data_IF_388957945803
#
_entry.id   IF_388957945803
#
_cell.length_a   1.000
_cell.length_b   1.000
_cell.length_c   1.000
_cell.angle_alpha   90.00
_cell.angle_beta   90.00
_cell.angle_gamma   90.00
#
_symmetry.space_group_name_H-M   'P 1'
#
loop_
_entity.id
_entity.type
_entity.pdbx_description
1 polymer ?
#
# COMPACT_ATOMS: atom_id res chain seq x y z
N UNK A 1 -1.50 35.73 40.45
CA UNK A 1 -1.02 34.92 39.96
C UNK A 1 -2.42 34.03 38.69
N UNK A 2 -3.00 34.52 37.84
CA UNK A 2 -3.77 33.50 37.53
C UNK A 2 -3.27 32.37 36.41
N UNK A 3 -3.06 31.03 36.38
CA UNK A 3 -2.92 30.67 35.44
C UNK A 3 -3.78 30.47 34.49
N UNK A 4 -3.88 30.63 32.91
CA UNK A 4 -4.68 30.64 31.81
C UNK A 4 -5.11 29.00 31.59
N UNK A 5 -6.58 28.81 31.73
CA UNK A 5 -7.02 27.47 31.23
C UNK A 5 -5.69 27.48 29.83
N UNK A 6 -5.52 25.82 30.27
CA UNK A 6 -4.86 24.81 28.80
C UNK A 6 -5.65 24.42 28.09
N UNK A 7 -6.38 25.49 27.33
CA UNK A 7 -7.45 24.85 26.11
C UNK A 7 -7.03 23.12 25.35
N UNK A 8 -8.50 22.79 25.59
CA UNK A 8 -8.21 21.10 25.24
C UNK A 8 -7.49 21.74 23.53
N UNK A 9 -6.09 20.81 23.30
CA UNK A 9 -5.76 20.86 22.03
C UNK A 9 -6.55 20.10 21.62
N UNK A 10 -7.00 20.37 20.09
CA UNK A 10 -8.39 19.37 19.54
C UNK A 10 -7.54 18.17 19.33
N UNK A 11 -7.47 17.14 19.84
CA UNK A 11 -7.24 15.75 19.48
C UNK A 11 -6.87 15.63 17.55
N UNK A 12 -6.05 15.69 17.14
CA UNK A 12 -6.45 16.03 15.77
C UNK A 12 -7.43 14.37 15.08
N UNK A 13 -8.33 15.31 14.68
CA UNK A 13 -9.23 14.20 13.81
C UNK A 13 -7.91 13.88 12.63
N UNK A 14 -7.18 12.48 12.73
CA UNK A 14 -6.33 12.52 11.40
C UNK A 14 -6.84 12.22 10.18
N UNK A 15 -6.82 13.12 9.85
CA UNK A 15 -7.62 13.23 8.44
C UNK A 15 -7.21 11.86 7.72
N UNK A 16 -7.95 11.11 6.74
CA UNK A 16 -7.64 9.89 5.87
C UNK A 16 -7.53 10.14 4.18
N UNK A 17 -6.79 10.17 3.89
CA UNK A 17 -6.46 10.47 2.99
C UNK A 17 -6.76 8.94 1.69
N UNK A 18 -7.26 9.07 0.38
CA UNK A 18 -7.49 8.15 -0.77
C UNK A 18 -6.51 8.48 -0.97
N UNK A 19 -5.43 6.80 -0.83
CA UNK A 19 -4.06 6.76 -2.02
C UNK A 19 -4.56 5.86 -2.72
N UNK A 20 -4.31 6.04 -3.97
CA UNK A 20 -4.12 5.29 -5.14
C UNK A 20 -2.73 4.30 -5.30
N UNK A 21 -3.10 3.01 -4.72
CA UNK A 21 -1.68 2.31 -5.31
C UNK A 21 -1.86 1.46 -7.04
N UNK A 22 -0.92 1.58 -7.42
CA UNK A 22 -0.43 0.94 -8.92
C UNK A 22 1.02 0.47 -9.52
N UNK A 23 0.51 -0.90 -9.92
CA UNK A 23 1.53 -1.87 -10.15
C UNK A 23 1.38 -2.07 -12.02
N UNK A 24 2.49 -1.72 -12.88
CA UNK A 24 2.17 -2.45 -14.19
C UNK A 24 2.82 -3.88 -14.01
N UNK A 25 1.94 -4.73 -14.31
CA UNK A 25 2.34 -6.08 -14.28
C UNK A 25 1.90 -7.29 -14.99
N UNK A 26 1.54 -6.80 -16.05
CA UNK A 26 0.49 -7.27 -17.90
C UNK A 26 0.38 -8.47 -17.65
N UNK A 27 1.45 -9.49 -17.37
CA UNK A 27 1.72 -10.88 -17.39
C UNK A 27 1.32 -11.63 -16.28
N UNK A 28 1.02 -10.91 -15.05
CA UNK A 28 0.51 -11.37 -13.81
C UNK A 28 -0.86 -11.82 -13.70
N UNK A 29 -1.04 -13.04 -12.84
CA UNK A 29 -2.63 -13.14 -12.69
C UNK A 29 -2.93 -12.50 -11.35
N UNK A 30 -2.52 -12.38 -10.39
CA UNK A 30 -2.41 -11.49 -8.99
C UNK A 30 -1.34 -10.93 -8.44
N UNK A 31 -1.51 -9.47 -8.34
CA UNK A 31 -1.08 -8.86 -7.41
C UNK A 31 -1.64 -8.60 -5.99
N UNK A 32 -0.85 -8.50 -5.08
CA UNK A 32 -1.05 -8.18 -3.58
C UNK A 32 -0.35 -6.90 -3.05
N UNK A 33 -1.22 -5.86 -2.35
CA UNK A 33 -0.28 -5.24 -1.57
C UNK A 33 -0.14 -5.16 -0.08
N UNK A 34 1.17 -5.17 0.57
CA UNK A 34 1.57 -4.89 1.95
C UNK A 34 1.58 -4.12 2.25
N UNK A 35 1.47 -3.60 3.13
CA UNK A 35 2.13 -2.44 3.91
C UNK A 35 2.04 -2.61 5.53
N UNK A 36 2.60 -1.38 5.95
CA UNK A 36 2.63 -0.69 7.46
C UNK A 36 1.11 -0.48 7.92
N UNK A 37 0.66 -0.35 7.07
CA UNK A 37 -1.14 0.34 7.82
C UNK A 37 -2.10 -0.72 7.35
N UNK A 38 -1.72 -1.98 6.95
CA UNK A 38 -2.47 -3.42 6.93
C UNK A 38 -1.98 -4.52 8.05
N UNK A 39 -0.94 -4.10 8.92
CA UNK A 39 -0.17 -4.91 9.38
C UNK A 39 0.76 -5.79 8.56
N UNK A 40 1.23 -5.55 6.99
CA UNK A 40 1.70 -6.47 6.45
C UNK A 40 0.93 -8.14 5.80
N UNK A 41 -0.66 -7.63 6.15
CA UNK A 41 -1.07 -8.75 5.06
C UNK A 41 -1.36 -8.14 3.95
N UNK A 42 -1.86 -9.57 3.14
CA UNK A 42 -2.29 -9.61 2.01
C UNK A 42 -3.42 -8.61 1.39
N UNK A 43 -3.47 -7.82 0.30
CA UNK A 43 -4.79 -7.20 0.04
C UNK A 43 -4.60 -7.15 -1.25
N UNK A 44 -5.47 -7.94 -2.03
CA UNK A 44 -5.26 -8.25 -3.18
C UNK A 44 -5.66 -6.99 -3.95
N UNK A 45 -5.03 -6.69 -5.34
CA UNK A 45 -5.32 -5.54 -5.85
C UNK A 45 -5.73 -6.10 -7.60
N UNK A 46 -6.75 -5.01 -7.98
CA UNK A 46 -7.76 -4.83 -9.05
C UNK A 46 -6.83 -5.44 -10.75
N UNK A 47 -6.81 -6.05 -11.26
CA UNK A 47 -6.16 -6.16 -12.83
C UNK A 47 -7.38 -5.66 -13.82
N UNK A 48 -6.49 -4.65 -14.54
CA UNK A 48 -7.56 -3.28 -15.51
C UNK A 48 -6.53 -4.10 -16.60
N UNK A 49 -7.85 -3.82 -18.35
CA UNK A 49 -7.71 -4.47 -19.25
C UNK A 49 -6.39 -3.86 -19.74
N UNK A 50 -5.84 -2.73 -19.53
CA UNK A 50 -4.83 -2.21 -19.40
C UNK A 50 -3.03 -2.72 -18.67
N UNK A 51 -2.86 -3.77 -18.41
CA UNK A 51 -2.31 -4.65 -17.30
C UNK A 51 -2.01 -3.71 -16.44
N UNK A 52 -2.52 -3.03 -15.66
CA UNK A 52 -2.58 -2.22 -14.48
C UNK A 52 -2.99 -2.90 -13.20
N UNK A 53 -2.39 -3.26 -12.00
CA UNK A 53 -2.78 -3.41 -10.74
C UNK A 53 -3.16 -2.79 -10.06
N UNK A 54 -4.37 -2.19 -9.79
CA UNK A 54 -5.13 -0.90 -8.63
C UNK A 54 -5.44 -1.41 -7.39
N UNK A 55 -5.70 -0.72 -6.22
CA UNK A 55 -5.93 -0.67 -4.91
C UNK A 55 -6.19 0.61 -4.42
N UNK A 56 -7.26 1.52 -3.93
CA UNK A 56 -7.39 2.59 -3.25
C UNK A 56 -7.54 2.08 -1.76
N UNK A 57 -6.75 2.34 -0.92
CA UNK A 57 -6.54 2.66 0.78
C UNK A 57 -6.73 3.81 1.24
N UNK A 58 -7.30 3.95 2.20
CA UNK A 58 -6.92 5.00 3.22
C UNK A 58 -6.23 5.03 4.23
N UNK A 59 -5.53 5.88 3.78
CA UNK A 59 -4.62 6.26 4.71
C UNK A 59 -4.75 7.86 5.73
N UNK A 60 -4.38 7.42 7.02
CA UNK A 60 -4.05 8.52 7.92
C UNK A 60 -2.76 9.28 7.61
N UNK A 61 -2.82 10.71 7.74
CA UNK A 61 -0.80 10.83 7.60
C UNK A 61 -0.23 10.78 8.65
N UNK A 62 1.03 10.78 7.93
CA UNK A 62 2.10 10.24 8.35
C UNK A 62 3.33 9.46 7.45
N UNK A 63 4.28 8.90 7.72
CA UNK A 63 4.72 7.72 6.85
C UNK A 63 4.56 6.50 7.03
N UNK A 64 4.33 5.91 5.61
CA UNK A 64 3.54 4.46 5.48
C UNK A 64 4.78 3.33 4.53
N UNK A 65 5.09 2.59 5.34
CA UNK A 65 6.07 1.62 3.99
C UNK A 65 5.02 0.63 3.96
N UNK A 66 5.61 0.30 2.07
CA UNK A 66 4.58 -0.70 1.23
C UNK A 66 5.89 -1.31 0.73
N UNK A 67 5.30 -2.72 -0.13
CA UNK A 67 5.90 -3.74 -0.77
C UNK A 67 4.57 -4.25 -1.41
N UNK A 68 5.04 -5.12 -2.74
CA UNK A 68 3.90 -5.69 -3.69
C UNK A 68 4.43 -7.09 -3.60
N UNK A 69 2.96 -8.05 -3.67
CA UNK A 69 3.90 -9.46 -3.76
C UNK A 69 3.31 -10.16 -4.89
N UNK A 70 3.86 -11.05 -5.31
CA UNK A 70 3.50 -11.52 -6.88
C UNK A 70 3.95 -12.76 -7.26
N UNK A 71 3.41 -13.42 -8.12
CA UNK A 71 4.53 -14.88 -8.83
C UNK A 71 5.39 -14.82 -9.76
N UNK A 72 6.31 -14.80 -9.66
CA UNK A 72 7.39 -14.23 -10.48
C UNK A 72 7.37 -15.23 -11.68
N UNK A 73 7.52 -14.74 -13.07
CA UNK A 73 7.24 -15.11 -13.96
C UNK A 73 9.09 -14.87 -14.46
N UNK A 74 9.77 -14.55 -14.15
CA UNK A 74 11.36 -14.74 -14.35
C UNK A 74 12.20 -16.01 -14.28
N UNK A 75 12.76 -16.68 -15.01
CA UNK A 75 13.65 -17.85 -15.66
C UNK A 75 14.67 -18.08 -14.21
N UNK A 76 14.94 -16.89 -13.56
CA UNK A 76 15.45 -16.75 -12.59
C UNK A 76 14.99 -17.89 -10.67
N UNK A 77 13.87 -17.70 -11.21
CA UNK A 77 12.82 -18.03 -9.61
C UNK A 77 12.50 -19.29 -10.57
N UNK A 78 11.78 -20.46 -9.50
CA UNK A 78 10.67 -21.27 -9.72
C UNK A 78 9.62 -20.89 -10.53
N UNK A 79 9.07 -21.09 -11.39
CA UNK A 79 7.35 -20.86 -11.86
C UNK A 79 6.80 -21.11 -10.57
N UNK A 80 5.92 -20.00 -11.07
CA UNK A 80 5.39 -19.32 -9.58
C UNK A 80 5.11 -18.96 -8.61
N UNK A 81 6.64 -19.07 -7.65
CA UNK A 81 6.87 -18.79 -7.05
C UNK A 81 6.79 -17.38 -6.42
N UNK A 82 6.37 -17.09 -5.25
CA UNK A 82 5.89 -15.68 -4.77
C UNK A 82 7.02 -14.84 -4.28
N UNK A 83 7.09 -13.51 -5.17
CA UNK A 83 8.26 -12.97 -4.85
C UNK A 83 8.00 -11.29 -4.30
N UNK A 84 8.48 -10.57 -3.41
CA UNK A 84 8.27 -9.52 -2.96
C UNK A 84 8.66 -8.48 -4.09
N UNK A 85 8.09 -7.68 -4.18
CA UNK A 85 9.03 -6.25 -5.25
C UNK A 85 8.97 -4.78 -4.48
N UNK A 86 9.96 -4.11 -4.13
CA UNK A 86 9.64 -2.84 -4.10
C UNK A 86 9.44 -2.05 -5.04
N UNK A 87 8.27 -0.94 -5.02
CA UNK A 87 7.43 -0.32 -5.64
C UNK A 87 9.15 1.00 -6.18
N UNK A 88 9.45 0.38 -7.83
CA UNK A 88 10.36 1.61 -8.08
C UNK A 88 9.97 2.63 -8.37
N UNK A 89 9.06 2.89 -8.07
CA UNK A 89 8.59 4.59 -8.36
C UNK A 89 8.46 5.05 -7.02
N UNK A 90 8.54 4.93 -5.87
CA UNK A 90 8.06 5.10 -4.48
C UNK A 90 9.16 5.96 -4.20
#
# INVERSE_FOLDING_TARGET
MKALPKTPVPVADNATALIAFQLLAPNNATVMLMGSFNAWQELPMAKGADGYFRVTVPLVDGAHQYKFRLQSQSWFFTPGEWVEITDPYA
#
